data_IF_443905744191
#
_entry.id   IF_443905744191
#
_cell.length_a   1.000
_cell.length_b   1.000
_cell.length_c   1.000
_cell.angle_alpha   90.00
_cell.angle_beta   90.00
_cell.angle_gamma   90.00
#
_symmetry.space_group_name_H-M   'P 1'
#
loop_
_entity.id
_entity.type
_entity.pdbx_description
1 polymer ?
#
# COMPACT_ATOMS: atom_id res chain seq x y z
N UNK A 1 -4.18 24.37 5.49
CA UNK A 1 -4.27 22.70 5.47
C UNK A 1 -3.82 22.07 6.54
N UNK A 2 -5.28 22.31 7.79
CA UNK A 2 -5.14 22.28 9.05
C UNK A 2 -6.05 21.64 9.56
N UNK A 3 -6.53 19.76 9.33
CA UNK A 3 -7.77 19.42 9.49
C UNK A 3 -7.83 18.07 10.12
N UNK A 4 -6.54 17.61 10.07
CA UNK A 4 -6.11 16.24 10.59
C UNK A 4 -6.14 16.01 11.99
N UNK A 5 -6.22 16.85 12.86
CA UNK A 5 -6.20 17.06 14.45
C UNK A 5 -7.76 16.93 15.15
N UNK A 6 -8.91 17.28 13.91
CA UNK A 6 -9.96 16.93 14.80
C UNK A 6 -10.80 15.80 15.01
N UNK A 7 -10.38 14.69 13.97
CA UNK A 7 -10.86 13.64 14.51
C UNK A 7 -10.28 12.95 15.65
N UNK A 8 -8.85 13.17 15.93
CA UNK A 8 -8.11 13.03 17.46
C UNK A 8 -8.65 13.32 18.19
N UNK A 9 -9.37 14.36 18.63
CA UNK A 9 -9.63 14.87 19.64
C UNK A 9 -11.31 14.35 19.94
N UNK A 10 -12.08 14.40 18.57
CA UNK A 10 -13.31 13.85 19.05
C UNK A 10 -13.76 12.52 19.43
N UNK A 11 -12.29 11.38 18.98
CA UNK A 11 -12.11 10.14 19.78
C UNK A 11 -11.64 9.92 20.75
N UNK A 12 -11.56 10.75 21.31
CA UNK A 12 -11.13 10.98 23.10
C UNK A 12 -11.74 11.74 23.97
N UNK A 13 -13.22 11.85 23.28
CA UNK A 13 -14.51 12.22 23.73
C UNK A 13 -15.84 11.51 23.85
N UNK A 14 -15.22 10.19 23.69
CA UNK A 14 -16.06 9.13 24.04
C UNK A 14 -15.99 8.36 24.83
N UNK A 15 -16.86 8.34 25.79
CA UNK A 15 -16.68 7.45 27.30
C UNK A 15 -16.05 5.87 26.81
N UNK A 16 -15.29 5.57 26.59
CA UNK A 16 -14.52 4.77 26.91
C UNK A 16 -14.32 4.56 28.43
N UNK A 17 -14.49 2.82 29.14
CA UNK A 17 -14.79 2.91 30.14
C UNK A 17 -13.81 3.34 31.29
N UNK A 18 -12.64 3.43 30.71
CA UNK A 18 -11.14 3.92 31.16
C UNK A 18 -11.30 5.82 31.50
N UNK A 19 -10.29 6.20 33.12
CA UNK A 19 -9.98 7.38 32.91
C UNK A 19 -9.23 7.97 32.86
N UNK A 20 -8.36 6.98 32.29
CA UNK A 20 -6.74 7.20 31.95
C UNK A 20 -6.66 7.70 30.52
N UNK A 21 -5.96 9.09 30.22
CA UNK A 21 -5.97 9.12 29.12
C UNK A 21 -4.96 8.14 28.09
N UNK A 22 -3.95 7.95 29.11
CA UNK A 22 -3.37 6.48 28.09
C UNK A 22 -3.88 5.53 27.73
N UNK A 23 -4.68 4.60 28.43
CA UNK A 23 -5.46 3.83 27.43
C UNK A 23 -6.31 4.36 26.53
N UNK A 24 -7.26 5.07 26.60
CA UNK A 24 -7.56 5.92 25.44
C UNK A 24 -6.45 6.37 24.22
N UNK A 25 -5.07 6.64 24.58
CA UNK A 25 -4.17 6.95 23.51
C UNK A 25 -4.06 5.65 23.19
N UNK A 26 -3.77 4.56 23.96
CA UNK A 26 -3.09 3.30 23.31
C UNK A 26 -4.24 2.67 22.52
N UNK A 27 -5.44 2.23 22.91
CA UNK A 27 -6.66 1.97 21.98
C UNK A 27 -6.33 2.41 20.94
N UNK A 28 -6.53 4.28 20.60
CA UNK A 28 -6.70 4.53 19.42
C UNK A 28 -5.57 4.62 18.59
N UNK A 29 -4.42 4.04 18.90
CA UNK A 29 -2.94 4.17 18.54
C UNK A 29 -2.83 2.58 17.66
N UNK A 30 -3.58 1.83 18.77
CA UNK A 30 -3.85 0.61 18.00
C UNK A 30 -4.69 -0.08 16.71
N UNK A 31 -5.40 0.93 17.35
CA UNK A 31 -6.98 1.13 15.69
C UNK A 31 -5.97 1.56 14.77
N UNK A 32 -5.36 2.45 14.60
CA UNK A 32 -4.98 3.38 13.46
C UNK A 32 -3.28 2.27 13.28
N UNK A 33 -2.64 1.74 13.66
CA UNK A 33 -1.77 1.00 13.60
C UNK A 33 -2.20 -0.43 12.80
N UNK A 34 -3.61 -0.83 13.18
CA UNK A 34 -4.21 -2.16 12.75
C UNK A 34 -4.61 -1.56 10.97
N UNK A 35 -5.41 -0.27 10.74
CA UNK A 35 -5.45 0.29 9.40
C UNK A 35 -4.33 0.47 8.50
N UNK A 36 -3.51 0.76 9.28
CA UNK A 36 -1.90 0.80 7.94
C UNK A 36 -1.54 -0.33 7.86
N UNK A 37 -2.06 -0.95 9.08
CA UNK A 37 -1.15 -2.82 8.55
C UNK A 37 -1.99 -3.26 7.25
N UNK A 38 -3.42 -3.15 7.42
CA UNK A 38 -4.55 -3.63 6.19
C UNK A 38 -4.12 -2.83 4.93
N UNK A 39 -4.12 -1.71 4.76
CA UNK A 39 -3.74 -1.00 3.70
C UNK A 39 -2.06 -1.35 3.29
N UNK A 40 -1.20 -1.64 3.72
CA UNK A 40 0.15 -2.30 3.48
C UNK A 40 0.17 -3.29 2.72
N UNK A 41 -1.28 -4.42 3.20
CA UNK A 41 -1.37 -5.89 3.21
C UNK A 41 -2.10 -5.44 1.45
N UNK A 42 -3.15 -4.40 1.32
CA UNK A 42 -3.71 -4.69 -0.15
C UNK A 42 -2.75 -3.84 -0.35
N UNK A 43 -1.49 -3.11 -0.78
CA UNK A 43 -0.84 -2.35 -1.75
C UNK A 43 0.09 -3.76 -1.69
N UNK A 44 0.77 -4.57 -0.89
CA UNK A 44 1.67 -5.53 -1.56
C UNK A 44 0.86 -6.70 -2.62
N UNK A 45 -0.70 -6.82 -2.01
CA UNK A 45 -1.72 -7.79 -2.82
C UNK A 45 -1.41 -7.15 -4.41
N UNK A 46 -1.93 -5.82 -4.54
CA UNK A 46 -2.20 -4.88 -5.58
C UNK A 46 -0.50 -5.23 -6.29
N UNK A 47 0.13 -4.93 -5.59
CA UNK A 47 1.62 -4.87 -6.14
C UNK A 47 1.98 -6.42 -6.57
N UNK A 48 1.23 -7.59 -5.42
CA UNK A 48 1.88 -8.68 -6.66
C UNK A 48 1.17 -9.15 -7.84
N UNK A 49 -0.20 -8.79 -7.98
CA UNK A 49 -1.27 -9.16 -8.98
C UNK A 49 -0.23 -8.34 -10.04
N UNK A 50 0.02 -7.16 -10.15
CA UNK A 50 0.39 -6.24 -11.09
C UNK A 50 1.44 -6.91 -11.56
N UNK A 51 2.55 -6.79 -10.50
CA UNK A 51 3.77 -7.78 -11.04
C UNK A 51 3.51 -8.94 -11.91
N UNK A 52 2.68 -9.95 -11.47
CA UNK A 52 2.49 -11.07 -12.24
C UNK A 52 1.66 -10.62 -13.61
N UNK A 53 0.72 -9.86 -13.76
CA UNK A 53 0.31 -9.32 -14.92
C UNK A 53 1.64 -9.05 -16.29
N UNK A 54 2.52 -8.06 -15.52
CA UNK A 54 3.61 -7.47 -16.14
C UNK A 54 4.56 -8.84 -16.50
N UNK A 55 5.00 -9.45 -15.82
CA UNK A 55 5.82 -10.84 -16.10
C UNK A 55 4.90 -11.44 -17.40
N UNK A 56 3.89 -11.76 -17.42
CA UNK A 56 2.90 -12.63 -18.01
C UNK A 56 2.97 -12.02 -19.45
N UNK A 57 2.50 -10.12 -19.03
CA UNK A 57 2.84 -9.42 -20.93
C UNK A 57 4.30 -9.85 -21.50
N UNK A 58 5.44 -9.95 -20.98
CA UNK A 58 6.72 -9.46 -21.32
C UNK A 58 7.00 -11.03 -21.62
N UNK A 59 6.55 -12.51 -21.17
CA UNK A 59 6.76 -13.79 -21.74
C UNK A 59 5.99 -13.73 -23.19
N UNK A 60 4.78 -13.17 -22.92
CA UNK A 60 4.17 -12.73 -24.40
C UNK A 60 5.07 -12.38 -25.22
N UNK A 61 5.22 -11.04 -25.13
CA UNK A 61 6.28 -10.27 -26.23
C UNK A 61 7.58 -11.16 -26.18
N UNK A 62 8.46 -11.85 -25.75
CA UNK A 62 9.27 -13.15 -25.83
C UNK A 62 8.88 -13.88 -27.02
N UNK A 63 7.55 -14.53 -26.83
CA UNK A 63 7.16 -15.38 -27.60
C UNK A 63 7.15 -15.29 -28.94
N UNK A 64 6.19 -13.98 -29.05
CA UNK A 64 6.11 -13.56 -30.38
C UNK A 64 7.17 -13.02 -31.03
N UNK A 65 7.92 -12.16 -30.19
CA UNK A 65 9.58 -12.41 -30.89
C UNK A 65 10.32 -13.62 -31.23
N UNK A 66 10.27 -14.44 -30.82
CA UNK A 66 11.17 -15.54 -30.62
C UNK A 66 10.35 -16.26 -32.01
N UNK A 67 8.89 -16.21 -32.45
CA UNK A 67 8.28 -17.16 -33.05
C UNK A 67 7.98 -16.73 -34.67
N UNK A 68 8.01 -14.91 -34.63
CA UNK A 68 7.38 -14.52 -35.78
C UNK A 68 8.60 -13.27 -36.17
N UNK A 69 8.11 -12.80 -37.38
CA UNK A 69 9.49 -12.03 -37.50
C UNK A 69 8.54 -10.99 -38.86
N UNK A 70 7.30 -10.88 -38.90
CA UNK A 70 6.67 -9.67 -39.39
C UNK A 70 6.63 -8.73 -38.98
N UNK A 71 6.22 -7.68 -39.77
CA UNK A 71 5.52 -5.71 -39.21
C UNK A 71 4.21 -5.85 -38.54
N UNK A 72 3.34 -6.72 -38.40
CA UNK A 72 2.45 -6.81 -37.66
C UNK A 72 2.74 -7.41 -36.16
N UNK A 73 3.45 -8.55 -36.57
CA UNK A 73 4.34 -8.36 -35.12
C UNK A 73 4.36 -7.76 -34.39
N UNK A 74 5.66 -6.59 -34.60
CA UNK A 74 5.88 -5.80 -34.20
C UNK A 74 5.09 -4.37 -33.52
N UNK A 75 4.30 -4.16 -34.40
CA UNK A 75 3.24 -3.59 -34.13
C UNK A 75 2.00 -3.69 -32.95
N UNK A 76 1.63 -5.51 -32.88
CA UNK A 76 1.13 -5.55 -31.97
C UNK A 76 1.82 -5.85 -30.95
N UNK A 77 3.47 -6.19 -30.66
CA UNK A 77 4.24 -5.90 -29.24
C UNK A 77 3.86 -4.45 -28.73
N UNK A 78 4.05 -3.83 -30.14
CA UNK A 78 4.04 -2.10 -29.48
C UNK A 78 2.73 -1.61 -28.77
N UNK A 79 1.62 -2.45 -29.22
CA UNK A 79 0.36 -2.29 -28.79
C UNK A 79 0.73 -2.52 -26.97
N UNK A 80 0.76 -4.30 -27.23
CA UNK A 80 0.92 -4.59 -25.98
C UNK A 80 1.88 -4.05 -24.84
N UNK A 81 3.15 -3.18 -25.15
CA UNK A 81 3.60 -2.69 -24.35
C UNK A 81 3.05 -1.20 -23.95
N UNK A 82 2.11 -0.54 -25.17
CA UNK A 82 1.07 0.79 -24.43
C UNK A 82 0.01 0.30 -23.70
N UNK A 83 -0.37 -0.43 -23.92
CA UNK A 83 -1.61 -0.74 -23.45
C UNK A 83 -1.44 -0.80 -21.32
N UNK A 84 -0.20 -1.82 -21.16
CA UNK A 84 0.35 -1.62 -20.00
C UNK A 84 1.58 -1.19 -19.22
N UNK A 85 1.44 0.52 -20.27
CA UNK A 85 2.66 1.54 -19.57
C UNK A 85 2.46 1.75 -18.82
N UNK A 86 1.20 2.32 -18.07
CA UNK A 86 0.81 2.70 -16.71
C UNK A 86 0.98 1.66 -15.31
N UNK A 87 0.79 0.43 -16.11
CA UNK A 87 1.11 -0.52 -14.78
C UNK A 87 2.45 -0.81 -14.51
N UNK A 88 3.54 -0.82 -15.39
CA UNK A 88 5.35 -0.73 -15.07
C UNK A 88 5.22 0.34 -14.13
N UNK A 89 4.32 1.58 -14.19
CA UNK A 89 4.80 3.01 -13.25
C UNK A 89 3.66 2.92 -12.14
N UNK A 90 2.90 1.79 -11.78
CA UNK A 90 1.94 1.99 -10.53
C UNK A 90 2.60 1.12 -9.82
N UNK A 91 3.00 -0.32 -10.59
CA UNK A 91 3.83 -0.99 -9.52
C UNK A 91 4.85 -0.66 -8.53
N UNK A 92 5.89 -0.63 -8.53
CA UNK A 92 6.73 0.70 -7.91
C UNK A 92 6.08 1.69 -6.62
N UNK A 93 4.83 2.17 -7.16
CA UNK A 93 4.31 3.32 -6.67
C UNK A 93 3.98 2.78 -5.73
N UNK A 94 2.98 1.22 -5.82
CA UNK A 94 2.16 0.31 -4.56
C UNK A 94 3.51 -0.11 -3.45
N UNK A 95 4.78 -0.37 -4.15
CA UNK A 95 5.35 -0.83 -3.37
C UNK A 95 6.06 0.52 -2.33
N UNK A 96 6.36 1.35 -2.55
CA UNK A 96 6.40 3.08 -1.86
C UNK A 96 5.51 2.98 -1.05
N UNK A 97 4.17 3.07 -1.45
CA UNK A 97 3.16 3.10 -0.30
C UNK A 97 3.14 1.89 0.73
N UNK A 98 3.40 0.81 -0.02
CA UNK A 98 3.40 -0.17 1.06
C UNK A 98 4.41 -0.17 2.40
N UNK A 99 5.36 0.44 2.07
CA UNK A 99 6.60 0.83 2.74
C UNK A 99 6.40 2.12 3.61
N UNK A 100 5.68 3.08 3.27
CA UNK A 100 5.49 4.14 4.16
C UNK A 100 4.57 3.84 5.04
N UNK A 101 3.26 2.93 4.54
CA UNK A 101 2.36 2.15 5.67
C UNK A 101 3.18 1.32 6.83
N UNK A 102 4.28 1.04 6.47
CA UNK A 102 5.09 -0.09 7.42
C UNK A 102 5.66 0.92 8.31
N UNK A 103 6.11 1.68 7.81
CA UNK A 103 7.19 2.66 8.86
C UNK A 103 5.99 3.52 9.38
N UNK A 104 4.88 3.84 9.28
CA UNK A 104 3.73 4.32 10.16
C UNK A 104 3.52 3.49 11.13
N UNK A 105 2.89 2.11 10.70
CA UNK A 105 2.85 0.89 11.64
C UNK A 105 3.86 0.67 12.98
N UNK A 106 5.03 0.74 12.54
CA UNK A 106 6.06 0.71 13.24
C UNK A 106 6.12 2.35 14.23
N UNK A 107 5.78 3.28 13.84
CA UNK A 107 6.10 4.52 14.72
C UNK A 107 4.98 4.44 15.88
N UNK A 108 4.09 4.15 15.44
CA UNK A 108 2.15 4.22 16.16
C UNK A 108 2.60 2.79 17.09
N UNK A 109 2.87 2.00 16.56
CA UNK A 109 3.45 0.28 18.06
C UNK A 109 4.54 0.71 18.67
N UNK A 110 5.48 1.94 18.41
CA UNK A 110 6.65 2.48 19.07
C UNK A 110 6.03 3.13 20.34
N UNK A 111 5.15 4.31 19.76
CA UNK A 111 4.41 5.20 20.75
C UNK A 111 3.55 4.07 21.53
N UNK A 112 3.35 3.42 21.19
CA UNK A 112 1.95 2.36 22.68
C UNK A 112 2.92 2.18 23.08
N UNK A 113 4.13 1.23 22.91
CA UNK A 113 5.44 0.69 23.71
C UNK A 113 5.92 1.69 24.65
N UNK A 114 5.46 3.32 24.69
CA UNK A 114 6.41 3.62 25.34
C UNK A 114 5.35 4.29 26.17
N UNK A 115 4.10 4.46 26.09
CA UNK A 115 2.97 4.69 26.90
C UNK A 115 3.12 3.35 28.02
N UNK A 116 3.04 2.65 27.44
CA UNK A 116 2.98 0.89 28.50
C UNK A 116 3.99 1.30 29.95
N UNK A 117 5.18 1.71 29.43
CA UNK A 117 6.64 1.69 30.29
C UNK A 117 6.51 2.88 31.24
N UNK A 118 5.82 3.75 30.87
CA UNK A 118 5.35 5.15 31.64
C UNK A 118 4.42 4.69 32.54
#
# INVERSE_FOLDING_TARGET
MTNTVLPLLQELTHPADSHDIRDQLSVLFQKEAAEDLKKMQDYYMLFDELSETIRMRDACIIELRTNYSSNEVVESIEILRLMHLDDTQAAPRLMLMAREMQDKVHEKNRFVARLRLM
#
